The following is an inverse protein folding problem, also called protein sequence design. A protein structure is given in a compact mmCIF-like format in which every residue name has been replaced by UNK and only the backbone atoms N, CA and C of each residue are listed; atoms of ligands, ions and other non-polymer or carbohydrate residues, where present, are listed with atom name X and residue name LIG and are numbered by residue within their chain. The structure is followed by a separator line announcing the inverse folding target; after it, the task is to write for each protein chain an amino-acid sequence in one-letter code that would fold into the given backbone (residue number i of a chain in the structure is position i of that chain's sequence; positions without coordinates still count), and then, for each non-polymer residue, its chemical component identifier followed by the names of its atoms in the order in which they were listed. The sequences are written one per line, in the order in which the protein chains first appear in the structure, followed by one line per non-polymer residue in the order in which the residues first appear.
data_IF_084499069567
#
_entry.id   IF_084499069567
#
_cell.length_a   1.000
_cell.length_b   1.000
_cell.length_c   1.000
_cell.angle_alpha   90.00
_cell.angle_beta   90.00
_cell.angle_gamma   90.00
#
_symmetry.space_group_name_H-M   'P 1'
#
loop_
_entity.id
_entity.type
_entity.pdbx_description
1 polymer ?
#
# COMPACT_ATOMS: atom_id res chain seq x y z
N UNK A 1 37.64 -0.11 0.34
CA UNK A 1 36.23 0.27 0.13
C UNK A 1 36.46 0.91 -1.49
N UNK A 2 35.93 0.49 -2.63
CA UNK A 2 35.72 1.41 -3.80
C UNK A 2 34.94 2.72 -3.67
N UNK A 3 35.95 3.63 -4.08
CA UNK A 3 35.55 5.44 -3.77
C UNK A 3 34.22 5.51 -4.92
N UNK A 4 33.04 5.68 -3.86
CA UNK A 4 31.81 6.17 -4.65
C UNK A 4 32.20 7.24 -5.51
N UNK A 5 31.66 7.43 -6.80
CA UNK A 5 32.16 8.39 -8.02
C UNK A 5 30.84 9.39 -6.90
N UNK A 6 31.41 10.57 -7.22
CA UNK A 6 30.48 11.58 -6.70
C UNK A 6 29.31 11.65 -7.23
N UNK A 7 28.09 11.96 -6.94
CA UNK A 7 26.88 12.21 -7.37
C UNK A 7 26.48 13.12 -8.13
N UNK A 8 26.45 13.01 -9.66
CA UNK A 8 26.45 14.44 -10.93
C UNK A 8 24.85 14.94 -10.77
N UNK A 9 23.66 13.97 -9.99
CA UNK A 9 22.32 14.63 -9.92
C UNK A 9 21.87 13.98 -8.29
N UNK A 10 21.51 14.33 -7.77
CA UNK A 10 20.68 13.96 -6.32
C UNK A 10 18.79 13.90 -7.06
N UNK A 11 18.04 12.63 -6.31
CA UNK A 11 16.83 12.43 -6.37
C UNK A 11 15.66 13.88 -6.25
N UNK A 12 15.41 13.92 -7.01
CA UNK A 12 14.36 14.84 -7.78
C UNK A 12 13.23 14.92 -8.85
N UNK A 13 12.46 15.42 -8.45
CA UNK A 13 11.12 15.50 -9.54
C UNK A 13 11.48 16.30 -10.49
N UNK A 14 11.64 15.81 -12.11
CA UNK A 14 11.58 16.50 -13.18
C UNK A 14 10.36 17.84 -12.73
N UNK A 15 11.41 18.82 -13.22
CA UNK A 15 10.75 20.36 -13.02
C UNK A 15 9.26 20.32 -14.32
N UNK A 16 10.12 20.14 -16.05
CA UNK A 16 9.43 20.00 -16.67
C UNK A 16 8.36 18.72 -16.82
N UNK A 17 7.02 18.98 -16.85
CA UNK A 17 6.20 17.98 -16.96
C UNK A 17 5.77 16.57 -18.12
N UNK A 18 6.93 16.91 -19.27
CA UNK A 18 7.00 15.95 -20.07
C UNK A 18 8.20 15.15 -20.03
N UNK A 19 9.35 15.63 -18.80
CA UNK A 19 9.86 14.97 -18.53
C UNK A 19 10.04 14.15 -17.40
N UNK A 20 8.61 14.09 -16.52
CA UNK A 20 8.12 12.98 -15.89
C UNK A 20 7.41 12.02 -16.00
N UNK A 21 8.05 10.81 -15.72
CA UNK A 21 8.00 9.34 -15.97
C UNK A 21 6.31 9.12 -16.56
N UNK A 22 6.01 8.65 -17.14
CA UNK A 22 4.62 8.09 -17.52
C UNK A 22 4.64 6.70 -18.28
N UNK A 23 4.04 5.77 -18.50
CA UNK A 23 3.67 4.72 -18.40
C UNK A 23 2.74 4.81 -19.80
N UNK A 24 3.34 4.14 -21.07
CA UNK A 24 2.65 4.29 -22.37
C UNK A 24 1.72 3.52 -22.45
N UNK A 25 0.92 3.61 -23.24
CA UNK A 25 -0.52 2.33 -23.35
C UNK A 25 -0.01 1.31 -23.71
N UNK A 26 0.71 0.71 -24.33
CA UNK A 26 1.49 -0.48 -23.84
C UNK A 26 1.67 -0.84 -22.25
N UNK A 27 2.15 -0.19 -22.09
CA UNK A 27 2.63 -0.66 -20.63
C UNK A 27 1.40 -0.59 -19.21
N UNK A 28 0.36 0.51 -19.74
CA UNK A 28 -1.03 0.34 -18.78
C UNK A 28 -1.46 -0.69 -19.41
N UNK A 29 -1.49 -1.49 -20.93
CA UNK A 29 -2.14 -2.60 -21.28
C UNK A 29 -2.08 -3.83 -20.37
N UNK A 30 -0.66 -3.82 -20.10
CA UNK A 30 0.21 -5.07 -19.19
C UNK A 30 -0.41 -5.14 -18.00
N UNK A 31 0.06 -3.72 -16.96
CA UNK A 31 -0.73 -3.86 -15.58
C UNK A 31 -2.01 -3.76 -15.90
N UNK A 32 -2.87 -3.67 -16.66
CA UNK A 32 -4.13 -3.80 -16.47
C UNK A 32 -4.55 -5.61 -16.45
N UNK A 33 -3.73 -6.21 -17.26
CA UNK A 33 -3.34 -7.70 -17.34
C UNK A 33 -3.24 -8.09 -15.92
N UNK A 34 -2.30 -7.77 -15.76
CA UNK A 34 -1.52 -8.47 -14.53
C UNK A 34 -2.12 -7.57 -13.08
N UNK A 35 -3.18 -6.94 -13.00
CA UNK A 35 -4.40 -6.95 -12.06
C UNK A 35 -5.14 -7.72 -12.36
N UNK A 36 -5.71 -8.12 -13.79
CA UNK A 36 -6.61 -8.94 -13.74
C UNK A 36 -8.16 -7.86 -14.22
N UNK A 37 -8.10 -6.75 -14.44
CA UNK A 37 -9.09 -5.91 -14.68
C UNK A 37 -9.90 -6.14 -15.71
N UNK A 38 -11.24 -6.20 -14.58
CA UNK A 38 -12.45 -6.59 -15.65
C UNK A 38 -12.68 -6.37 -16.93
N UNK A 39 -12.74 -6.82 -18.22
CA UNK A 39 -12.46 -6.16 -19.15
C UNK A 39 -13.78 -5.25 -19.67
N UNK A 40 -15.12 -5.11 -19.03
CA UNK A 40 -16.13 -3.85 -19.52
C UNK A 40 -15.00 -2.47 -19.16
N UNK A 41 -14.45 -2.49 -17.94
CA UNK A 41 -13.36 -1.72 -17.43
C UNK A 41 -12.92 -1.30 -18.83
N UNK A 42 -12.02 -2.08 -19.37
CA UNK A 42 -11.03 -1.94 -20.71
C UNK A 42 -11.52 -1.93 -22.26
N UNK A 43 -13.07 -1.96 -21.95
CA UNK A 43 -13.91 -1.91 -23.29
C UNK A 43 -13.66 -0.82 -24.04
N UNK A 44 -13.99 -0.51 -25.28
CA UNK A 44 -14.31 0.57 -25.96
C UNK A 44 -15.68 1.03 -25.28
N UNK A 45 -16.15 1.15 -24.55
CA UNK A 45 -17.05 1.72 -24.05
C UNK A 45 -16.67 2.61 -22.66
N UNK A 46 -15.24 2.52 -22.19
CA UNK A 46 -14.77 3.20 -21.28
C UNK A 46 -14.38 4.55 -21.77
N UNK A 47 -14.77 5.20 -21.05
CA UNK A 47 -14.49 6.77 -21.68
C UNK A 47 -13.34 7.42 -21.33
N UNK A 48 -13.10 6.95 -20.18
CA UNK A 48 -11.47 7.81 -19.78
C UNK A 48 -9.97 6.85 -20.75
N UNK A 49 -10.44 5.83 -21.06
CA UNK A 49 -9.16 4.96 -21.46
C UNK A 49 -9.55 5.69 -23.51
N UNK A 50 -10.74 6.56 -23.88
CA UNK A 50 -10.27 7.20 -24.90
C UNK A 50 -10.49 8.35 -24.73
N UNK A 51 -10.96 9.10 -23.49
CA UNK A 51 -10.57 10.41 -23.34
C UNK A 51 -9.72 10.69 -21.72
N UNK A 52 -8.90 11.01 -21.96
CA UNK A 52 -8.03 11.22 -20.36
C UNK A 52 -8.36 12.37 -19.86
N UNK A 53 -9.08 13.21 -20.49
CA UNK A 53 -9.60 14.05 -19.65
C UNK A 53 -11.00 13.98 -18.64
N UNK A 54 -11.66 12.68 -19.65
CA UNK A 54 -13.29 12.41 -18.53
C UNK A 54 -12.04 11.52 -17.34
N UNK A 55 -11.05 11.34 -16.89
CA UNK A 55 -10.38 10.83 -15.94
C UNK A 55 -10.75 11.70 -14.53
N UNK A 56 -10.72 13.18 -15.08
CA UNK A 56 -10.78 14.14 -13.62
C UNK A 56 -12.23 13.99 -13.75
N UNK A 57 -13.39 13.79 -13.79
CA UNK A 57 -14.55 13.52 -13.49
C UNK A 57 -15.23 12.91 -12.19
N UNK A 58 -16.08 13.12 -11.77
CA UNK A 58 -16.72 11.81 -10.50
C UNK A 58 -17.80 11.30 -11.67
N UNK A 59 -18.10 11.70 -12.82
CA UNK A 59 -18.94 10.31 -12.97
C UNK A 59 -18.20 9.35 -14.43
N UNK A 60 -17.03 9.55 -15.01
CA UNK A 60 -15.86 8.33 -15.69
C UNK A 60 -14.80 7.89 -14.58
N UNK A 61 -14.50 9.29 -13.82
CA UNK A 61 -13.18 8.94 -13.19
C UNK A 61 -13.09 7.84 -12.01
N UNK A 62 -14.39 8.17 -11.23
CA UNK A 62 -14.70 7.44 -9.75
C UNK A 62 -14.72 6.01 -10.52
N UNK A 63 -15.81 5.62 -11.29
CA UNK A 63 -15.46 4.20 -11.30
C UNK A 63 -14.26 3.31 -11.72
N UNK A 64 -13.52 4.10 -12.64
CA UNK A 64 -12.38 3.06 -13.20
C UNK A 64 -11.40 3.31 -12.42
N UNK A 65 -11.46 4.48 -10.93
CA UNK A 65 -10.66 4.20 -9.87
C UNK A 65 -10.41 3.57 -8.82
N UNK A 66 -11.80 3.54 -8.41
CA UNK A 66 -12.38 2.33 -7.95
C UNK A 66 -11.79 0.84 -8.50
N UNK A 67 -12.45 0.58 -9.52
CA UNK A 67 -11.78 -0.57 -10.23
C UNK A 67 -10.64 -1.24 -9.85
N UNK A 68 -9.77 0.13 -10.40
CA UNK A 68 -8.01 -0.18 -10.72
C UNK A 68 -7.52 -0.31 -9.34
N UNK A 69 -8.42 0.78 -7.73
CA UNK A 69 -7.28 0.49 -6.58
C UNK A 69 -8.21 -0.88 -6.14
N UNK A 70 -9.47 -1.81 -6.20
CA UNK A 70 -9.80 -2.63 -5.80
C UNK A 70 -8.96 -3.80 -6.33
N UNK A 71 -8.79 -4.09 -8.11
CA UNK A 71 -8.01 -4.84 -8.95
C UNK A 71 -6.78 -4.70 -8.15
N UNK A 72 -6.13 -3.84 -8.26
CA UNK A 72 -4.61 -3.50 -8.08
C UNK A 72 -4.64 -4.41 -6.58
N UNK A 73 -5.06 -4.01 -5.15
CA UNK A 73 -4.84 -4.69 -4.03
C UNK A 73 -5.36 -6.03 -3.73
N UNK A 74 -6.04 -6.77 -4.78
CA UNK A 74 -6.59 -7.92 -5.07
C UNK A 74 -5.12 -9.13 -5.80
N UNK A 75 -4.50 -8.28 -6.27
CA UNK A 75 -3.57 -9.08 -7.59
C UNK A 75 -1.76 -8.38 -7.40
N UNK A 76 -1.44 -7.48 -6.76
CA UNK A 76 -0.38 -7.00 -6.53
C UNK A 76 -0.36 -6.75 -5.23
N UNK A 77 0.32 -7.84 -4.42
CA UNK A 77 0.70 -7.83 -3.10
C UNK A 77 1.29 -6.83 -2.40
N UNK A 78 0.64 -6.55 -0.76
CA UNK A 78 1.60 -5.86 0.34
C UNK A 78 2.92 -6.79 0.26
N UNK A 79 4.26 -6.65 0.42
CA UNK A 79 4.97 -7.51 0.66
C UNK A 79 6.71 -6.93 0.80
N UNK A 80 7.44 -7.42 1.64
CA UNK A 80 8.76 -7.05 1.78
C UNK A 80 9.79 -7.71 1.51
N UNK A 81 9.60 -8.82 0.76
CA UNK A 81 10.90 -10.13 0.33
C UNK A 81 11.69 -9.55 0.39
N UNK A 82 12.07 -8.55 -0.48
CA UNK A 82 13.22 -7.66 -0.96
C UNK A 82 14.05 -7.10 0.06
N UNK A 83 13.78 -6.74 1.19
CA UNK A 83 14.37 -6.85 2.36
C UNK A 83 15.53 -8.04 2.51
N UNK A 84 14.37 -9.06 2.35
CA UNK A 84 14.91 -10.34 3.13
C UNK A 84 15.54 -11.69 2.38
N UNK A 85 14.64 -12.01 0.97
CA UNK A 85 15.31 -12.52 0.24
C UNK A 85 16.63 -12.02 -1.26
N UNK A 86 16.68 -10.26 -1.12
CA UNK A 86 16.96 -9.86 -2.43
C UNK A 86 18.87 -9.50 -1.68
N UNK A 87 19.48 -10.10 -2.47
CA UNK A 87 20.95 -10.46 -2.03
C UNK A 87 21.91 -9.02 -1.76
N UNK A 88 21.19 -7.64 -2.30
CA UNK A 88 21.97 -6.54 -2.20
C UNK A 88 20.45 -5.89 -1.33
N UNK A 89 19.18 -6.16 -0.95
CA UNK A 89 18.41 -5.46 -0.13
C UNK A 89 18.23 -3.91 -0.55
N UNK A 90 18.30 -3.76 -2.06
CA UNK A 90 17.79 -2.27 -2.54
C UNK A 90 16.52 -2.23 -2.85
N UNK A 91 15.80 -1.77 -2.34
CA UNK A 91 14.15 -0.96 -2.40
C UNK A 91 14.55 0.34 -3.48
N UNK A 92 13.46 -0.18 -4.79
CA UNK A 92 13.89 0.93 -5.82
C UNK A 92 12.43 1.71 -5.38
N UNK A 93 12.75 2.77 -6.05
CA UNK A 93 11.03 4.03 -5.57
C UNK A 93 11.60 4.49 -7.11
N UNK A 94 12.12 3.87 -8.29
CA UNK A 94 12.30 4.64 -9.97
C UNK A 94 10.86 4.01 -10.28
N UNK A 95 10.12 4.82 -10.98
CA UNK A 95 8.96 4.37 -11.43
C UNK A 95 8.86 3.62 -12.62
N UNK A 96 10.25 3.65 -13.37
CA UNK A 96 10.33 2.18 -14.61
C UNK A 96 10.77 1.21 -13.90
N UNK A 97 11.49 1.26 -13.52
CA UNK A 97 12.12 -0.70 -12.12
C UNK A 97 10.73 -0.70 -11.64
N UNK A 98 10.05 0.44 -11.13
CA UNK A 98 9.13 -0.34 -10.46
C UNK A 98 7.89 -1.49 -11.28
N UNK A 99 8.01 -0.99 -12.28
CA UNK A 99 7.11 -1.55 -13.58
C UNK A 99 7.60 -2.61 -13.95
N UNK A 100 9.03 -2.46 -14.11
CA UNK A 100 9.63 -3.83 -14.27
C UNK A 100 9.14 -5.31 -13.03
N UNK A 101 9.19 -4.54 -12.18
CA UNK A 101 8.78 -5.01 -10.62
C UNK A 101 7.67 -5.66 -10.25
N UNK A 102 6.51 -5.16 -10.56
CA UNK A 102 4.99 -5.29 -10.10
C UNK A 102 4.24 -6.07 -11.99
N UNK A 103 4.87 -5.44 -12.60
CA UNK A 103 4.23 -5.92 -14.06
C UNK A 103 4.80 -7.25 -14.81
N UNK A 104 5.78 -7.05 -15.36
CA UNK A 104 7.17 -8.15 -15.59
C UNK A 104 7.15 -9.68 -14.91
N UNK A 105 7.27 -8.70 -13.22
CA UNK A 105 8.19 -10.00 -12.39
C UNK A 105 7.25 -10.53 -11.45
N UNK A 106 6.03 -10.00 -11.61
CA UNK A 106 4.76 -10.16 -11.21
C UNK A 106 5.14 -10.19 -9.49
N UNK A 107 5.74 -8.81 -8.98
CA UNK A 107 6.14 -8.96 -7.29
C UNK A 107 5.30 -7.79 -6.95
N UNK A 108 4.84 -7.52 -5.91
CA UNK A 108 4.36 -6.57 -4.58
C UNK A 108 5.71 -5.74 -4.37
N UNK A 109 4.99 -4.74 -2.99
CA UNK A 109 5.92 -3.79 -2.55
C UNK A 109 5.41 -3.42 -1.19
N UNK A 110 5.91 -2.40 -0.79
CA UNK A 110 5.69 -1.83 0.71
C UNK A 110 4.87 -0.76 0.12
N UNK A 111 4.64 0.61 1.30
CA UNK A 111 3.44 1.81 0.73
C UNK A 111 4.06 2.29 -0.17
N UNK A 112 5.46 3.07 -0.28
CA UNK A 112 5.69 3.98 -1.37
C UNK A 112 6.04 3.12 -2.40
N UNK A 113 6.87 1.81 -2.78
CA UNK A 113 6.78 0.91 -4.16
C UNK A 113 5.29 1.05 -5.01
N UNK A 114 4.42 0.35 -4.12
CA UNK A 114 3.00 0.31 -4.74
C UNK A 114 2.27 1.82 -4.73
N UNK A 115 2.29 2.76 -3.95
CA UNK A 115 1.43 3.78 -4.39
C UNK A 115 1.96 4.82 -5.52
N UNK A 116 3.53 4.60 -5.44
CA UNK A 116 4.67 5.34 -6.32
C UNK A 116 3.82 5.12 -7.59
N UNK A 117 4.13 3.29 -8.06
CA UNK A 117 3.29 2.64 -9.34
C UNK A 117 1.95 2.87 -9.33
N UNK A 118 1.38 2.79 -8.72
CA UNK A 118 0.18 3.33 -8.53
C UNK A 118 -0.28 4.96 -9.05
N UNK A 119 0.28 6.11 -8.26
CA UNK A 119 0.31 7.58 -8.91
C UNK A 119 1.22 7.73 -10.13
N UNK A 120 1.73 6.62 -10.88
CA UNK A 120 2.85 6.63 -12.09
C UNK A 120 1.41 6.54 -12.89
N UNK A 121 0.84 5.20 -12.71
CA UNK A 121 -0.01 4.92 -13.89
C UNK A 121 -1.31 5.59 -13.69
N UNK A 122 -1.98 6.18 -12.63
CA UNK A 122 -3.05 6.78 -12.63
C UNK A 122 -2.99 8.40 -13.57
N UNK A 123 -1.50 8.73 -13.28
CA UNK A 123 -1.11 10.17 -13.98
C UNK A 123 -1.25 9.93 -15.69
N UNK A 124 -0.87 8.87 -15.86
CA UNK A 124 -0.62 8.19 -17.23
C UNK A 124 -1.99 8.22 -17.86
N UNK A 125 -3.03 7.81 -17.17
CA UNK A 125 -4.51 7.78 -17.42
C UNK A 125 -4.85 9.53 -17.60
N UNK A 126 -4.28 10.26 -17.08
CA UNK A 126 -5.16 11.69 -16.97
C UNK A 126 -5.73 11.95 -15.84
N UNK A 127 -5.12 11.21 -14.93
CA UNK A 127 -5.84 11.88 -13.55
C UNK A 127 -4.78 12.73 -12.87
N UNK A 128 -5.54 13.63 -12.22
CA UNK A 128 -4.62 14.78 -11.71
C UNK A 128 -4.46 13.68 -10.17
N UNK A 129 -2.82 13.54 -10.01
CA UNK A 129 -2.40 12.95 -8.46
C UNK A 129 -1.11 13.67 -7.69
N UNK A 130 -1.33 13.99 -6.68
CA UNK A 130 -0.76 14.25 -5.58
C UNK A 130 -0.36 12.88 -4.73
N UNK A 131 1.20 12.96 -3.98
CA UNK A 131 2.10 12.15 -3.61
C UNK A 131 1.88 12.53 -2.30
N UNK A 132 1.21 12.16 -1.08
CA UNK A 132 1.18 12.60 0.52
C UNK A 132 1.89 11.50 1.18
N UNK A 133 2.05 12.00 2.64
CA UNK A 133 3.02 11.37 3.35
C UNK A 133 2.13 11.13 4.71
N UNK A 134 2.25 10.13 5.53
CA UNK A 134 1.42 9.83 6.61
C UNK A 134 2.25 9.16 7.58
N UNK A 135 1.45 9.10 8.55
CA UNK A 135 1.85 7.91 10.02
C UNK A 135 1.38 7.17 9.97
N UNK A 136 1.96 5.75 10.25
CA UNK A 136 1.04 4.43 10.72
C UNK A 136 0.86 4.55 12.21
N UNK A 137 -0.57 4.93 13.02
CA UNK A 137 -0.65 4.60 14.00
C UNK A 137 -0.15 3.69 14.72
N UNK A 138 0.44 3.29 15.88
CA UNK A 138 0.76 2.62 16.98
C UNK A 138 0.03 1.70 17.54
N UNK A 139 -1.44 1.31 17.05
CA UNK A 139 -2.66 0.64 17.32
C UNK A 139 -2.35 -0.24 16.18
N UNK A 140 -1.58 -0.12 14.80
CA UNK A 140 -1.05 -1.10 13.95
C UNK A 140 0.03 -1.77 14.34
N UNK A 141 0.56 -1.25 15.11
CA UNK A 141 1.92 -2.15 15.72
C UNK A 141 2.23 -3.68 15.59
N UNK A 142 2.74 -4.57 15.61
CA UNK A 142 3.20 -5.86 15.18
C UNK A 142 3.06 -6.34 17.41
N UNK A 143 3.56 -5.22 17.80
CA UNK A 143 4.62 -5.49 19.03
C UNK A 143 2.78 -5.08 20.39
N UNK A 144 2.13 -6.27 20.71
CA UNK A 144 1.01 -6.11 21.40
C UNK A 144 1.38 -5.00 22.53
N UNK A 145 2.44 -4.87 23.53
CA UNK A 145 2.74 -4.10 24.41
C UNK A 145 2.31 -3.13 23.82
N UNK A 146 2.90 -2.39 22.46
CA UNK A 146 3.04 -1.09 22.00
C UNK A 146 1.16 -0.63 21.80
N UNK A 147 0.81 -2.00 20.88
CA UNK A 147 -0.68 -1.40 21.28
C UNK A 147 -1.44 -0.99 21.92
N UNK A 148 -1.33 -1.43 23.36
CA UNK A 148 -1.90 -1.38 24.61
C UNK A 148 -1.53 -0.37 25.21
N UNK A 149 -0.38 -0.02 25.52
CA UNK A 149 0.49 0.95 26.25
C UNK A 149 0.29 2.84 24.95
N UNK A 150 0.38 2.60 23.47
CA UNK A 150 0.26 3.79 22.61
C UNK A 150 -0.49 3.46 21.68
N UNK A 151 -1.32 2.69 21.70
CA UNK A 151 -2.64 2.87 20.14
C UNK A 151 -3.20 4.13 20.12
N UNK A 152 -2.88 5.35 20.86
CA UNK A 152 -3.26 6.45 20.93
C UNK A 152 -2.29 7.33 19.58
N UNK A 153 -1.01 7.04 19.86
CA UNK A 153 0.29 7.83 19.13
C UNK A 153 0.59 7.30 17.87
N UNK A 154 1.20 7.82 17.07
CA UNK A 154 1.66 7.76 15.79
C UNK A 154 3.43 7.73 15.53
N UNK A 155 3.87 7.04 14.76
CA UNK A 155 5.11 7.09 14.11
C UNK A 155 5.28 8.71 13.43
N UNK A 156 6.92 8.27 12.79
CA UNK A 156 7.24 8.68 12.33
C UNK A 156 6.95 8.78 10.82
N UNK A 157 7.38 9.79 9.92
CA UNK A 157 6.16 9.68 8.61
C UNK A 157 7.06 8.91 8.06
N UNK A 158 6.06 7.26 7.55
CA UNK A 158 6.43 6.25 7.31
C UNK A 158 5.57 5.60 6.22
N UNK A 159 4.70 6.35 5.64
CA UNK A 159 3.38 6.18 5.14
C UNK A 159 3.43 6.84 3.66
N UNK A 160 3.01 6.36 2.79
CA UNK A 160 2.85 7.13 1.37
C UNK A 160 0.93 6.48 1.01
N UNK A 161 0.46 7.82 0.62
CA UNK A 161 -0.73 7.49 -0.15
C UNK A 161 -0.76 8.58 -1.09
N UNK A 162 -1.89 8.79 -1.83
CA UNK A 162 -2.60 9.51 -3.05
C UNK A 162 -3.72 10.40 -3.20
N UNK A 163 -3.76 11.48 -3.03
CA UNK A 163 -4.87 12.04 -3.43
C UNK A 163 -5.10 12.92 -4.92
N UNK A 164 -6.13 11.96 -5.14
CA UNK A 164 -6.80 12.32 -6.75
C UNK A 164 -7.77 13.37 -6.52
N UNK A 165 -7.92 14.16 -7.75
CA UNK A 165 -8.56 15.28 -7.64
C UNK A 165 -9.76 14.52 -8.71
N UNK A 166 -10.67 14.87 -8.26
CA UNK A 166 -12.22 14.44 -9.02
C UNK A 166 -13.03 15.76 -8.98
N UNK A 167 -13.14 16.36 -10.09
CA UNK A 167 -14.22 17.78 -10.31
C UNK A 167 -13.38 18.53 -9.42
N UNK A 168 -13.67 18.78 -7.90
CA UNK A 168 -13.62 20.09 -7.00
C UNK A 168 -13.27 19.38 -5.98
N UNK A 169 -13.23 17.91 -5.94
CA UNK A 169 -13.07 16.97 -4.60
C UNK A 169 -11.92 15.87 -4.59
N UNK A 170 -10.90 16.31 -3.61
CA UNK A 170 -10.34 15.55 -3.59
C UNK A 170 -10.67 14.42 -2.98
N UNK A 171 -9.78 13.06 -3.72
CA UNK A 171 -10.34 11.43 -3.00
C UNK A 171 -8.85 11.00 -2.69
N UNK A 172 -8.82 10.38 -1.29
CA UNK A 172 -7.67 9.45 -1.08
C UNK A 172 -7.92 7.75 -1.19
N UNK A 173 -7.01 7.45 -2.29
CA UNK A 173 -6.33 6.59 -2.52
C UNK A 173 -5.04 5.54 -1.97
N UNK A 174 -5.10 4.84 -1.31
CA UNK A 174 -3.97 3.60 -0.94
C UNK A 174 -4.40 2.80 -1.15
N UNK A 175 -3.43 2.35 -1.74
CA UNK A 175 -3.13 0.68 -2.12
C UNK A 175 -2.14 -0.03 -0.94
N UNK A 176 -1.40 0.38 -0.65
CA UNK A 176 0.08 0.55 0.10
C UNK A 176 0.01 0.47 1.29
N UNK A 177 -1.23 0.18 2.07
CA UNK A 177 -1.39 -0.16 3.13
C UNK A 177 -1.61 -1.99 3.90
N UNK A 178 -1.65 -2.76 3.12
CA UNK A 178 -1.81 -4.17 2.87
C UNK A 178 -2.92 -4.38 3.52
N UNK A 179 -3.23 -5.39 4.29
CA UNK A 179 -5.11 -5.85 5.40
C UNK A 179 -5.43 -4.49 5.70
N UNK A 180 -4.96 -3.26 5.89
CA UNK A 180 -4.98 -2.46 7.30
C UNK A 180 -5.99 -1.77 5.70
N UNK A 181 -5.67 -1.28 4.88
CA UNK A 181 -6.07 -0.39 3.78
C UNK A 181 -7.50 0.45 3.93
N UNK A 182 -8.08 1.32 2.95
CA UNK A 182 -9.38 1.55 3.07
C UNK A 182 -10.51 0.33 2.02
N UNK A 183 -9.12 -0.12 1.14
CA UNK A 183 -9.19 -0.93 -0.09
C UNK A 183 -10.81 -0.36 -1.15
N UNK A 184 -10.54 0.92 -1.47
CA UNK A 184 -11.92 1.64 -2.10
C UNK A 184 -11.26 3.24 -1.89
N UNK A 185 -11.52 4.03 -3.10
CA UNK A 185 -11.25 5.47 -2.68
C UNK A 185 -12.51 6.31 -2.02
N UNK A 186 -11.90 7.14 -1.25
CA UNK A 186 -12.94 7.99 -0.24
C UNK A 186 -12.72 9.30 -0.76
N UNK A 187 -13.96 9.94 -0.37
CA UNK A 187 -13.68 11.42 -0.92
C UNK A 187 -13.18 11.90 0.69
N UNK A 188 -12.12 13.32 1.01
CA UNK A 188 -11.83 13.72 1.48
C UNK A 188 -12.75 14.86 2.47
N UNK A 189 -13.49 14.07 3.27
CA UNK A 189 -15.06 14.79 3.77
C UNK A 189 -14.98 14.58 5.10
N UNK A 190 -14.65 15.69 5.96
CA UNK A 190 -14.52 15.62 7.74
C UNK A 190 -15.62 14.84 8.09
N UNK A 191 -15.78 13.51 8.84
CA UNK A 191 -16.76 12.69 9.24
C UNK A 191 -17.20 11.29 8.20
N UNK A 192 -16.50 11.83 7.28
CA UNK A 192 -17.22 10.35 6.18
C UNK A 192 -16.85 9.33 6.55
N UNK A 193 -18.06 8.72 6.74
CA UNK A 193 -17.53 6.91 7.43
C UNK A 193 -18.55 6.45 5.94
N UNK A 194 -18.07 5.00 5.69
CA UNK A 194 -18.60 4.00 4.90
C UNK A 194 -17.66 2.39 4.92
N UNK A 195 -18.88 1.77 4.44
CA UNK A 195 -18.68 0.43 4.69
C UNK A 195 -17.51 0.13 3.38
N UNK A 196 -16.12 -0.87 4.18
CA UNK A 196 -15.03 -0.73 3.30
C UNK A 196 -15.25 -2.09 2.88
N UNK A 197 -15.15 -3.33 3.51
CA UNK A 197 -15.52 -4.92 3.87
C UNK A 197 -16.26 -4.98 4.74
N UNK A 198 -17.50 -6.04 4.47
CA UNK A 198 -18.32 -6.09 5.36
C UNK A 198 -17.70 -7.23 6.29
N UNK A 199 -17.36 -6.52 7.67
CA UNK A 199 -18.67 -6.03 8.15
C UNK A 199 -18.20 -4.69 8.77
N UNK A 200 -16.66 -4.69 8.37
CA UNK A 200 -15.63 -3.08 8.34
C UNK A 200 -16.22 -2.09 8.32
N UNK A 201 -16.39 -1.47 8.80
CA UNK A 201 -16.50 0.43 8.38
C UNK A 201 -15.38 1.00 8.19
N UNK A 202 -14.72 1.97 7.77
CA UNK A 202 -13.63 2.97 7.72
C UNK A 202 -14.56 4.59 8.43
N UNK A 203 -13.43 5.39 8.60
CA UNK A 203 -13.81 6.96 9.15
C UNK A 203 -12.87 7.93 8.87
N UNK A 204 -13.03 8.78 7.73
CA UNK A 204 -12.22 10.17 7.86
C UNK A 204 -12.26 10.80 8.42
N UNK A 205 -11.53 11.76 9.43
CA UNK A 205 -11.83 12.84 10.17
C UNK A 205 -10.53 13.70 10.11
N UNK A 206 -11.28 15.23 10.10
CA UNK A 206 -9.80 16.36 10.17
C UNK A 206 -10.04 16.66 11.41
N UNK A 207 -8.81 16.03 12.30
CA UNK A 207 -8.68 16.53 13.80
C UNK A 207 -7.32 16.56 14.26
N UNK A 208 -6.74 17.48 15.43
CA UNK A 208 -5.20 16.96 16.19
C UNK A 208 -5.14 15.95 16.69
N UNK A 209 -3.76 14.96 15.92
CA UNK A 209 -3.16 14.14 17.03
C UNK A 209 -3.19 14.42 18.38
N UNK A 210 -3.23 13.28 19.32
CA UNK A 210 -2.88 13.45 20.57
C UNK A 210 -1.77 13.93 21.12
N UNK A 211 -0.53 13.36 20.11
CA UNK A 211 0.77 13.89 20.63
C UNK A 211 0.60 15.33 19.95
N UNK A 212 0.10 16.18 20.22
CA UNK A 212 0.37 17.26 20.19
C UNK A 212 0.55 18.35 21.03
N UNK A 213 1.90 19.10 21.25
CA UNK A 213 1.88 19.97 22.27
C UNK A 213 1.19 21.32 22.35
N UNK A 214 -0.16 21.21 21.94
CA UNK A 214 -0.75 22.60 21.75
C UNK A 214 -1.73 22.39 23.00
N UNK A 215 -1.77 23.25 23.95
CA UNK A 215 -2.34 22.89 25.40
C UNK A 215 -4.45 22.98 25.14
N UNK A 216 -4.59 23.67 23.78
CA UNK A 216 -5.76 23.75 23.56
C UNK A 216 -6.44 23.03 22.01
N UNK A 217 -6.89 21.87 22.02
CA UNK A 217 -6.91 20.93 20.94
C UNK A 217 -7.20 21.52 19.67
N UNK A 218 -7.94 22.71 19.61
CA UNK A 218 -8.47 24.06 18.56
C UNK A 218 -6.62 24.19 17.66
N UNK A 219 -6.07 24.63 18.52
CA UNK A 219 -4.84 25.19 17.75
C UNK A 219 -3.61 23.96 17.62
N UNK A 220 -4.46 22.92 17.72
CA UNK A 220 -3.05 21.63 17.49
C UNK A 220 -3.46 21.80 15.69
N UNK A 221 -2.25 21.24 15.01
CA UNK A 221 -2.47 20.82 13.96
C UNK A 221 -2.96 19.84 13.31
N UNK A 222 -4.33 20.08 12.71
CA UNK A 222 -5.10 19.45 12.07
C UNK A 222 -4.89 18.19 11.17
N UNK A 223 -4.87 17.10 11.22
CA UNK A 223 -4.24 15.89 10.19
C UNK A 223 -5.90 15.28 9.88
N UNK A 224 -5.66 14.80 8.64
CA UNK A 224 -6.82 13.64 8.46
C UNK A 224 -6.16 12.21 9.10
N UNK A 225 -7.27 12.12 9.56
CA UNK A 225 -6.88 10.26 10.15
C UNK A 225 -8.06 9.35 9.84
N UNK A 226 -7.59 8.42 9.12
CA UNK A 226 -8.28 7.45 8.76
C UNK A 226 -8.46 6.49 9.83
N UNK A 227 -9.51 5.98 10.26
CA UNK A 227 -9.82 5.55 11.67
C UNK A 227 -10.90 3.56 10.95
N UNK A 228 -10.59 3.11 11.39
CA UNK A 228 -12.05 1.42 11.24
C UNK A 228 -12.49 1.26 12.60
N UNK A 229 -13.51 0.97 11.78
CA UNK A 229 -14.23 0.06 12.73
C UNK A 229 -14.76 -1.50 12.22
N UNK A 230 -14.14 -2.45 12.69
CA UNK A 230 -13.82 -3.60 12.80
C UNK A 230 -15.19 -4.38 12.41
N UNK A 231 -15.91 -4.17 13.87
CA UNK A 231 -17.28 -4.77 13.97
C UNK A 231 -17.73 -4.06 14.91
N UNK A 232 -19.09 -3.32 13.92
CA UNK A 232 -19.83 -2.19 14.04
C UNK A 232 -21.26 -2.66 14.62
N UNK A 233 -20.99 -2.56 16.00
CA UNK A 233 -22.70 -2.82 16.85
C UNK A 233 -23.66 -1.70 16.66
N UNK A 234 -24.99 -2.50 17.03
CA UNK A 234 -26.42 -1.11 16.59
C UNK A 234 -25.90 0.16 17.52
N UNK A 235 -25.36 0.03 18.54
CA UNK A 235 -24.97 0.75 19.67
C UNK A 235 -23.72 1.73 19.91
N UNK A 236 -22.69 0.51 19.40
CA UNK A 236 -21.52 1.44 19.92
C UNK A 236 -20.19 0.68 18.80
N UNK A 237 -19.96 1.87 18.00
CA UNK A 237 -18.64 1.65 17.23
C UNK A 237 -17.11 1.97 17.90
N UNK A 238 -16.62 1.07 18.10
CA UNK A 238 -15.08 1.07 18.60
C UNK A 238 -14.37 1.59 17.40
N UNK A 239 -13.82 2.95 17.14
CA UNK A 239 -12.74 3.21 16.22
C UNK A 239 -11.46 3.35 16.70
N UNK A 240 -10.90 2.66 15.65
CA UNK A 240 -9.30 2.41 15.98
C UNK A 240 -8.41 2.80 15.19
N UNK A 241 -7.57 3.63 15.04
CA UNK A 241 -6.62 4.43 14.57
C UNK A 241 -5.97 3.85 13.44
N UNK A 242 -5.71 3.91 12.11
CA UNK A 242 -5.12 3.25 11.28
C UNK A 242 -3.36 4.41 10.84
N UNK A 243 -4.10 5.46 10.45
CA UNK A 243 -2.85 6.45 9.71
C UNK A 243 -3.67 8.15 9.98
N UNK A 244 -2.90 8.73 9.92
CA UNK A 244 -2.84 10.04 9.57
C UNK A 244 -2.11 11.01 8.48
N UNK A 245 -2.61 11.56 7.98
CA UNK A 245 -2.15 12.25 6.82
C UNK A 245 -2.23 13.69 6.32
N UNK A 246 -1.24 14.69 5.75
CA UNK A 246 -1.72 15.73 5.16
C UNK A 246 -1.73 15.73 3.66
N UNK A 247 -2.51 17.29 3.45
CA UNK A 247 -2.96 16.86 2.08
C UNK A 247 -1.33 18.04 1.14
N UNK A 248 -0.30 17.94 2.08
CA UNK A 248 1.32 18.59 1.96
C UNK A 248 1.73 17.68 0.42
N UNK A 249 1.92 18.08 -0.20
CA UNK A 249 2.85 16.98 -1.01
C UNK A 249 3.87 16.57 -1.01
N UNK A 250 4.53 15.16 -0.90
CA UNK A 250 5.55 14.71 -0.74
C UNK A 250 5.91 14.60 -2.26
N UNK A 251 7.45 14.75 -2.10
CA UNK A 251 8.53 14.83 -3.14
C UNK A 251 9.63 13.63 -3.53
N UNK A 252 9.68 13.03 -4.77
CA UNK A 252 10.51 11.47 -4.32
C UNK A 252 11.96 11.57 -3.24
N UNK A 253 12.77 13.00 -2.90
CA UNK A 253 13.59 12.64 -2.15
C UNK A 253 13.15 12.56 -0.27
N UNK A 254 12.02 12.94 -0.03
CA UNK A 254 10.97 12.90 0.68
C UNK A 254 11.27 11.26 1.34
N UNK A 255 11.11 10.65 -0.07
CA UNK A 255 10.30 8.89 0.11
C UNK A 255 11.50 8.04 0.20
N UNK A 256 12.37 8.86 -0.73
CA UNK A 256 13.88 8.66 -0.11
C UNK A 256 14.39 7.79 1.54
N UNK A 257 14.25 9.16 2.20
CA UNK A 257 14.72 9.21 3.45
C UNK A 257 13.69 8.22 4.22
N UNK A 258 12.51 8.13 3.75
CA UNK A 258 11.26 7.60 4.39
C UNK A 258 11.45 5.55 3.98
N UNK A 259 11.79 5.54 2.81
CA UNK A 259 12.14 4.40 2.46
C UNK A 259 13.74 3.79 2.99
N UNK A 260 14.79 4.69 3.22
CA UNK A 260 15.98 4.10 3.88
C UNK A 260 15.56 4.07 5.34
N UNK A 261 14.52 5.06 6.39
CA UNK A 261 14.44 4.33 7.54
C UNK A 261 13.57 3.07 7.50
N UNK A 262 12.63 2.68 6.99
CA UNK A 262 11.84 1.17 7.06
C UNK A 262 12.48 0.33 6.42
N UNK A 263 13.88 0.33 5.56
CA UNK A 263 14.26 -0.38 4.82
C UNK A 263 15.66 -0.99 5.46
N UNK A 264 16.40 0.04 6.58
CA UNK A 264 17.79 -0.19 7.06
C UNK A 264 17.79 -0.10 8.73
N UNK A 265 16.72 0.67 8.96
CA UNK A 265 16.65 0.35 10.84
C UNK A 265 16.08 -0.61 11.53
N UNK A 266 17.19 -1.02 11.98
CA UNK A 266 16.35 -2.47 12.52
C UNK A 266 15.68 -2.77 14.18
N UNK A 267 15.14 -1.40 14.13
CA UNK A 267 13.55 -1.28 14.65
C UNK A 267 12.52 -1.51 14.02
N UNK A 268 12.72 -1.26 12.69
CA UNK A 268 12.07 -1.38 11.29
C UNK A 268 11.03 -2.74 11.51
N UNK A 269 9.76 -2.71 11.63
CA UNK A 269 9.29 -3.71 11.46
C UNK A 269 9.50 -4.75 9.69
N UNK A 270 9.53 -4.19 9.06
CA UNK A 270 9.82 -4.90 7.86
C UNK A 270 11.57 -5.40 7.61
N UNK A 271 11.94 -4.76 8.58
CA UNK A 271 13.71 -5.61 8.42
C UNK A 271 13.90 -6.64 9.32
N UNK A 272 12.55 -6.82 10.30
CA UNK A 272 12.37 -7.73 11.34
C UNK A 272 11.57 -9.04 10.51
N UNK A 273 10.66 -8.97 10.38
CA UNK A 273 9.97 -10.37 9.86
C UNK A 273 9.40 -10.05 8.64
N UNK A 274 9.14 -11.09 7.76
CA UNK A 274 8.58 -11.42 6.67
C UNK A 274 6.53 -11.34 6.57
N UNK A 275 6.62 -10.07 5.61
CA UNK A 275 5.50 -10.45 5.71
C UNK A 275 5.03 -10.13 3.73
N UNK A 276 3.78 -10.78 3.65
CA UNK A 276 2.89 -10.41 2.57
C UNK A 276 1.40 -10.88 2.26
N UNK A 277 1.13 -9.45 1.77
CA UNK A 277 -0.70 -9.68 2.15
C UNK A 277 -1.42 -9.21 0.64
N UNK A 278 -2.43 -10.23 0.16
CA UNK A 278 -3.14 -9.40 -0.78
C UNK A 278 -4.54 -9.75 -0.33
N UNK A 279 -5.48 -9.05 -0.75
CA UNK A 279 -6.98 -8.72 -1.04
C UNK A 279 -7.60 -9.91 -1.43
N UNK A 280 -8.81 -10.16 -1.13
CA UNK A 280 -9.83 -11.17 -1.71
C UNK A 280 -11.13 -10.51 -1.61
N UNK A 281 -11.44 -11.00 -3.15
CA UNK A 281 -12.12 -11.01 -3.85
C UNK A 281 -13.47 -11.95 -4.29
N UNK A 282 -14.72 -11.50 -3.65
CA UNK A 282 -15.56 -12.11 -4.61
C UNK A 282 -15.68 -12.00 -5.96
N UNK A 283 -15.59 -12.76 -7.08
CA UNK A 283 -15.15 -12.37 -8.41
C UNK A 283 -16.46 -12.08 -8.94
N UNK A 284 -18.00 -12.53 -8.34
CA UNK A 284 -19.65 -12.49 -9.05
C UNK A 284 -19.77 -10.69 -8.64
N UNK A 285 -19.37 -10.69 -7.14
CA UNK A 285 -19.76 -9.50 -6.62
C UNK A 285 -19.17 -8.30 -7.33
N UNK A 286 -17.84 -8.85 -7.47
CA UNK A 286 -16.71 -7.67 -7.60
C UNK A 286 -16.42 -7.22 -6.04
N UNK A 287 -16.40 -7.64 -4.95
CA UNK A 287 -16.32 -7.16 -3.67
C UNK A 287 -14.94 -7.24 -3.29
N UNK A 288 -14.53 -6.92 -2.44
CA UNK A 288 -13.08 -7.50 -1.37
C UNK A 288 -14.12 -7.96 -0.21
N UNK A 289 -13.94 -9.08 0.22
CA UNK A 289 -14.82 -9.67 1.32
C UNK A 289 -13.66 -9.89 2.64
N UNK A 290 -12.14 -9.81 2.19
CA UNK A 290 -11.13 -10.14 3.47
C UNK A 290 -9.59 -10.26 2.74
N UNK A 291 -8.96 -10.67 3.47
CA UNK A 291 -7.54 -10.71 2.93
C UNK A 291 -6.74 -12.17 3.20
N UNK A 292 -5.97 -12.57 2.81
CA UNK A 292 -4.39 -13.42 2.86
C UNK A 292 -3.38 -12.62 3.89
N UNK A 293 -3.06 -13.01 4.55
CA UNK A 293 -1.52 -12.30 5.49
C UNK A 293 -0.49 -13.71 5.76
N UNK A 294 0.33 -13.93 5.24
CA UNK A 294 1.62 -14.24 5.56
C UNK A 294 2.36 -13.13 6.54
N UNK A 295 2.45 -13.86 7.90
CA UNK A 295 3.28 -13.66 8.66
C UNK A 295 4.21 -14.53 9.32
N UNK A 296 5.55 -13.74 9.32
CA UNK A 296 6.80 -14.85 9.61
C UNK A 296 6.64 -16.39 8.79
N UNK A 297 5.92 -17.26 9.10
CA UNK A 297 5.73 -18.90 9.03
C UNK A 297 4.26 -19.06 8.44
N UNK A 298 3.12 -18.34 8.59
CA UNK A 298 1.72 -18.68 8.96
C UNK A 298 1.32 -17.66 8.31
N UNK A 299 0.21 -18.49 7.18
CA UNK A 299 -0.75 -17.77 6.61
C UNK A 299 -2.46 -17.68 7.07
N UNK A 300 -2.72 -16.66 7.67
CA UNK A 300 -3.78 -16.37 7.82
C UNK A 300 -4.94 -15.66 6.74
N UNK A 301 -6.15 -16.40 6.70
CA UNK A 301 -6.82 -16.09 5.98
C UNK A 301 -8.06 -15.15 7.02
N UNK A 302 -8.82 -13.61 6.88
CA UNK A 302 -9.64 -12.91 7.47
C UNK A 302 -10.47 -12.48 6.33
N UNK A 303 -11.48 -12.83 6.99
CA UNK A 303 -13.10 -12.54 6.08
C UNK A 303 -14.22 -12.34 7.12
N UNK A 304 -14.53 -11.22 6.95
CA UNK A 304 -15.11 -10.16 8.13
C UNK A 304 -15.16 -10.38 9.23
N UNK A 305 -15.27 -11.41 10.49
CA UNK A 305 -14.76 -11.46 11.58
C UNK A 305 -13.89 -12.36 11.82
N UNK A 306 -14.29 -13.69 10.86
CA UNK A 306 -13.54 -15.22 11.06
C UNK A 306 -12.32 -14.93 10.86
N UNK A 307 -11.33 -15.34 11.71
CA UNK A 307 -9.71 -15.48 11.39
C UNK A 307 -9.40 -16.78 11.32
N UNK A 308 -8.65 -17.37 10.17
CA UNK A 308 -8.48 -18.57 10.16
C UNK A 308 -6.75 -18.81 9.79
N UNK A 309 -5.83 -19.97 10.62
CA UNK A 309 -4.93 -20.63 9.91
C UNK A 309 -5.28 -21.23 8.82
N UNK A 310 -4.78 -20.84 7.59
CA UNK A 310 -4.77 -21.71 5.82
C UNK A 310 -3.83 -21.89 6.54
N UNK A 311 -2.44 -22.23 6.75
CA UNK A 311 -1.34 -23.05 6.07
C UNK A 311 -0.05 -21.73 7.19
N UNK A 312 0.68 -23.27 7.58
CA UNK A 312 1.65 -22.94 8.76
C UNK A 312 2.71 -23.51 8.16
N UNK A 313 4.21 -22.76 7.14
CA UNK A 313 5.15 -23.46 6.91
C UNK A 313 6.41 -24.35 8.13
N UNK A 314 7.15 -24.97 8.00
CA UNK A 314 7.77 -26.20 8.85
C UNK A 314 9.34 -25.72 8.10
N UNK A 315 9.32 -25.34 7.10
CA UNK A 315 10.75 -24.97 6.02
C UNK A 315 9.91 -24.24 5.00
N UNK A 316 11.56 -23.35 4.56
CA UNK A 316 11.87 -22.56 4.01
C UNK A 316 11.48 -22.80 2.59
N UNK A 317 11.74 -23.78 2.08
CA UNK A 317 10.97 -24.33 0.59
C UNK A 317 9.64 -24.29 0.93
N UNK A 318 8.56 -25.04 1.66
CA UNK A 318 7.59 -24.82 1.73
C UNK A 318 6.77 -23.14 1.53
N UNK A 319 7.41 -22.41 2.75
CA UNK A 319 7.48 -21.07 2.42
C UNK A 319 7.15 -20.44 1.25
N UNK A 320 8.89 -20.91 0.23
CA UNK A 320 8.97 -20.01 -1.17
C UNK A 320 7.67 -20.80 -2.06
N UNK A 321 7.36 -21.84 -2.06
CA UNK A 321 6.31 -22.97 -2.56
C UNK A 321 4.26 -22.25 -2.35
N UNK A 322 4.75 -21.70 -1.06
CA UNK A 322 3.53 -20.66 -0.41
C UNK A 322 3.40 -19.32 -1.08
N UNK A 323 4.42 -19.02 -1.01
CA UNK A 323 4.48 -17.43 -1.75
C UNK A 323 4.16 -17.37 -3.30
N UNK A 324 4.62 -19.13 -3.78
CA UNK A 324 3.99 -18.62 -4.89
C UNK A 324 2.68 -19.00 -5.46
N UNK A 325 1.86 -20.10 -4.92
CA UNK A 325 0.95 -20.96 -4.92
C UNK A 325 -0.43 -19.90 -4.20
N UNK A 326 0.21 -19.39 -3.18
CA UNK A 326 -1.11 -18.66 -2.39
C UNK A 326 -0.96 -17.05 -2.71
N UNK A 327 0.28 -16.01 -3.08
CA UNK A 327 0.43 -14.83 -3.42
C UNK A 327 0.70 -14.82 -4.86
N UNK A 328 0.77 -15.56 -5.67
CA UNK A 328 1.51 -15.02 -6.89
C UNK A 328 2.58 -14.58 -7.11
N UNK A 329 3.49 -15.34 -5.99
CA UNK A 329 5.07 -14.30 -5.24
C UNK A 329 5.92 -15.19 -6.08
N UNK A 330 6.66 -14.74 -7.01
CA UNK A 330 8.06 -15.62 -7.76
C UNK A 330 9.28 -14.97 -7.68
N UNK A 331 10.22 -15.73 -6.59
CA UNK A 331 11.31 -15.53 -6.50
C UNK A 331 12.48 -15.89 -7.81
N UNK A 332 13.72 -15.42 -7.56
CA UNK A 332 14.84 -15.37 -8.83
C UNK A 332 15.70 -17.07 -7.54
N UNK A 333 15.93 -18.03 -8.54
CA UNK A 333 17.15 -18.90 -8.09
C UNK A 333 18.27 -18.06 -7.10
N UNK A 334 18.88 -16.94 -7.36
CA UNK A 334 19.23 -15.77 -6.71
C UNK A 334 18.87 -15.50 -5.24
N UNK A 335 17.25 -14.76 -5.58
CA UNK A 335 17.22 -14.54 -4.27
C UNK A 335 16.51 -15.74 -3.22
N UNK A 336 16.12 -16.91 -3.50
CA UNK A 336 15.56 -18.41 -3.09
C UNK A 336 17.01 -18.45 -2.05
N UNK A 337 18.25 -18.40 -2.59
CA UNK A 337 19.27 -19.03 -2.08
C UNK A 337 19.87 -17.50 -1.24
N UNK A 338 19.61 -16.41 -0.99
CA UNK A 338 19.98 -15.27 -0.39
C UNK A 338 19.63 -14.80 1.02
N UNK A 339 18.35 -15.57 1.46
CA UNK A 339 17.67 -15.90 3.00
C UNK A 339 18.99 -16.02 3.67
N UNK A 340 19.55 -15.30 4.74
CA UNK A 340 20.56 -15.16 5.34
C UNK A 340 19.86 -16.92 6.44
N UNK A 341 21.00 -17.63 6.73
CA UNK A 341 20.52 -18.63 7.76
C UNK A 341 19.57 -18.85 8.81
N UNK A 342 20.00 -17.99 9.41
CA UNK A 342 19.02 -17.44 10.59
C UNK A 342 17.82 -17.41 11.04
N UNK A 343 17.67 -16.96 9.29
CA UNK A 343 15.95 -16.38 9.38
C UNK A 343 15.62 -17.19 7.92
N UNK A 344 15.70 -18.70 7.63
CA UNK A 344 15.28 -19.53 7.03
C UNK A 344 14.77 -20.02 8.22
N UNK A 345 12.88 -20.71 8.09
CA UNK A 345 12.63 -21.47 8.34
C UNK A 345 12.77 -23.51 8.50
N UNK A 346 12.63 -23.81 9.47
CA UNK A 346 13.21 -25.54 9.87
C UNK A 346 14.62 -25.57 10.48
N UNK A 347 15.09 -25.07 10.73
CA UNK A 347 16.51 -24.93 11.22
C UNK A 347 16.31 -24.82 13.04
N UNK A 348 16.97 -26.13 13.23
CA UNK A 348 17.29 -25.44 14.81
C UNK A 348 18.12 -24.95 15.47
N UNK A 349 18.12 -23.96 16.02
CA UNK A 349 18.51 -22.81 16.80
C UNK A 349 20.24 -23.68 17.21
N UNK A 350 21.26 -23.89 16.85
CA UNK A 350 22.34 -24.22 17.27
C UNK A 350 22.86 -22.93 18.45
#
# INVERSE_FOLDING_TARGET
MARLEDPTALTQLPLEETARVRYSPSELQDYFKTIKLAKRFLDLGNSVLKDAALARTKEHGLPLLQAITRYHTCNVPFENLVLHYDPHKIVTLDPAELYTKIVTRRRGGRCMENNIFLGTALRSLGYEVRNCGGRVSRAMSPYPDVRKNQSATYDGWNHMLLLVLLGDEWYGVDVGMGSMGPNLPFPLQDGFETLSIAPREIRIQKRSISETYATDPSHGTKMWCYDVCYNPAENEKIWTPVSCFTETEFLPQDYEVMSWFTSTNPRSFFTRYITCTKMIMDEDREVIIGNLTLFKDTVRETIGSDRKVVKKFETEEERIKGLVGIFDVNLTEEEKNSLPQEKRLGQSKV
#
